data_IF_695850516926
#
_entry.id   IF_695850516926
#
_cell.length_a   1.000
_cell.length_b   1.000
_cell.length_c   1.000
_cell.angle_alpha   90.00
_cell.angle_beta   90.00
_cell.angle_gamma   90.00
#
_symmetry.space_group_name_H-M   'P 1'
#
loop_
_entity.id
_entity.type
_entity.pdbx_description
1 polymer ?
#
# COMPACT_ATOMS: atom_id res chain seq x y z
N UNK A 1 11.31 17.64 3.38
CA UNK A 1 11.89 16.08 3.97
C UNK A 1 12.24 15.10 2.43
N UNK A 2 13.19 14.66 2.61
CA UNK A 2 13.71 13.67 1.05
C UNK A 2 14.88 12.77 1.44
N UNK A 3 14.66 11.90 1.14
CA UNK A 3 15.58 10.63 1.26
C UNK A 3 17.23 11.02 0.17
N UNK A 4 17.28 11.69 -1.01
CA UNK A 4 17.36 11.65 -1.89
C UNK A 4 18.46 13.05 -2.17
N UNK A 5 19.62 13.25 -1.87
CA UNK A 5 20.45 14.52 -2.01
C UNK A 5 20.27 14.82 -3.06
N UNK A 6 20.03 14.68 -4.25
CA UNK A 6 20.41 15.09 -5.84
C UNK A 6 18.79 16.23 -6.08
N UNK A 7 18.21 16.15 -4.86
CA UNK A 7 16.69 16.72 -5.02
C UNK A 7 16.82 17.55 -4.44
N UNK A 8 17.61 17.41 -2.95
CA UNK A 8 17.63 18.39 -1.74
C UNK A 8 17.47 19.92 -1.89
N UNK A 9 16.77 20.86 -1.28
CA UNK A 9 16.67 21.97 -1.93
C UNK A 9 17.55 22.73 -0.73
N UNK A 10 17.53 24.02 -0.59
CA UNK A 10 17.43 24.99 0.83
C UNK A 10 16.19 25.10 1.68
N UNK A 11 16.44 24.79 2.91
CA UNK A 11 15.33 25.01 3.66
C UNK A 11 14.86 23.05 4.16
N UNK A 12 15.27 22.30 3.18
CA UNK A 12 14.84 20.97 3.52
C UNK A 12 15.23 20.24 4.38
N UNK A 13 14.50 19.16 4.77
CA UNK A 13 15.11 17.90 5.71
C UNK A 13 16.02 16.64 5.03
N UNK A 14 16.70 16.38 4.87
CA UNK A 14 17.57 15.48 4.43
C UNK A 14 17.68 13.99 5.54
N UNK A 15 17.68 12.96 4.59
CA UNK A 15 17.73 12.15 5.93
C UNK A 15 18.53 10.85 5.04
N UNK A 16 19.52 10.37 5.72
CA UNK A 16 20.28 9.52 5.33
C UNK A 16 20.92 7.75 5.99
N UNK A 17 20.11 6.96 5.00
CA UNK A 17 20.16 5.91 5.34
C UNK A 17 20.99 5.19 4.95
N UNK A 18 21.17 4.22 5.10
CA UNK A 18 21.96 2.89 4.70
C UNK A 18 20.99 2.17 3.93
N UNK A 19 21.22 2.16 2.79
CA UNK A 19 20.30 1.31 1.47
C UNK A 19 21.33 0.00 1.35
N UNK A 20 20.63 -0.28 0.66
CA UNK A 20 21.12 -1.66 -0.36
C UNK A 20 22.60 -1.63 -1.07
N UNK A 21 22.74 -0.77 -1.64
CA UNK A 21 23.45 -0.77 -3.22
C UNK A 21 24.51 0.83 -2.09
N UNK A 22 24.37 1.60 -1.32
CA UNK A 22 24.74 2.82 -1.14
C UNK A 22 24.65 2.87 0.43
N UNK A 23 25.69 3.87 1.13
CA UNK A 23 25.34 4.60 2.60
C UNK A 23 25.19 6.25 2.30
N UNK A 24 23.78 6.52 2.40
CA UNK A 24 23.36 7.57 2.09
C UNK A 24 23.78 8.75 3.21
N UNK A 25 24.83 8.55 3.82
CA UNK A 25 25.25 9.15 5.10
C UNK A 25 26.66 10.21 4.46
N UNK A 26 27.23 9.14 3.36
CA UNK A 26 28.19 9.63 2.35
C UNK A 26 28.08 11.22 1.43
N UNK A 27 26.43 11.24 1.61
CA UNK A 27 26.28 12.43 0.68
C UNK A 27 25.51 13.34 1.62
N UNK A 28 26.11 13.05 2.70
CA UNK A 28 25.98 14.63 4.02
C UNK A 28 26.31 15.64 3.46
N UNK A 29 27.85 15.82 3.17
CA UNK A 29 28.73 17.16 2.29
C UNK A 29 27.75 17.74 1.42
N UNK A 30 27.37 17.06 0.55
CA UNK A 30 27.02 17.70 -0.66
C UNK A 30 25.84 18.09 -0.49
N UNK A 31 24.22 17.26 0.69
CA UNK A 31 23.15 18.20 1.34
C UNK A 31 23.68 19.40 1.99
N UNK A 32 24.80 19.13 2.82
CA UNK A 32 24.59 20.82 3.34
C UNK A 32 25.35 21.69 2.29
N UNK A 33 25.76 21.53 1.14
CA UNK A 33 26.56 22.33 -0.01
C UNK A 33 25.27 23.22 -0.84
N UNK A 34 23.98 21.83 -0.60
CA UNK A 34 22.96 22.62 -1.45
C UNK A 34 21.80 23.69 -0.13
N UNK A 35 22.37 23.35 0.89
CA UNK A 35 21.69 24.67 2.31
C UNK A 35 20.19 23.80 2.63
N UNK A 36 20.56 22.32 2.82
CA UNK A 36 19.73 22.21 3.84
C UNK A 36 19.52 22.36 4.72
N UNK A 37 18.23 22.56 5.98
CA UNK A 37 18.04 23.20 6.98
C UNK A 37 18.12 22.06 8.40
N UNK A 38 18.51 20.90 8.20
CA UNK A 38 18.32 19.81 8.86
C UNK A 38 18.69 18.39 8.24
N UNK A 39 19.84 17.75 9.02
CA UNK A 39 19.72 16.14 8.65
C UNK A 39 19.18 15.35 9.76
N UNK A 40 18.56 14.31 9.05
CA UNK A 40 18.42 12.76 10.15
C UNK A 40 19.84 12.05 9.89
N UNK A 41 20.56 11.07 10.43
CA UNK A 41 21.25 9.98 9.91
C UNK A 41 20.95 8.95 10.21
N UNK A 42 21.17 7.50 9.89
CA UNK A 42 21.63 6.04 10.71
C UNK A 42 22.53 6.32 11.62
N UNK A 43 21.98 6.06 12.97
CA UNK A 43 23.27 6.08 13.55
C UNK A 43 24.33 4.82 13.74
N UNK A 44 23.82 3.45 13.48
CA UNK A 44 24.67 2.29 13.06
C UNK A 44 25.78 2.45 12.54
N UNK A 45 27.29 1.96 13.75
CA UNK A 45 28.39 2.12 13.36
C UNK A 45 29.34 3.64 13.31
N UNK A 46 28.33 4.55 13.50
CA UNK A 46 28.98 6.23 13.57
C UNK A 46 28.07 6.69 14.83
N UNK A 47 27.18 6.62 15.42
CA UNK A 47 26.62 7.22 16.50
C UNK A 47 25.82 6.68 17.46
N UNK A 48 25.46 7.42 18.57
CA UNK A 48 24.78 6.50 19.63
C UNK A 48 23.50 7.11 19.33
N UNK A 49 22.31 6.47 19.68
CA UNK A 49 20.84 6.85 19.49
C UNK A 49 20.54 7.86 19.79
N UNK A 50 19.82 9.20 19.32
CA UNK A 50 19.29 10.70 19.62
C UNK A 50 20.74 11.66 19.93
N UNK A 51 22.00 11.12 19.42
CA UNK A 51 23.39 11.85 19.28
C UNK A 51 23.04 12.81 18.55
N UNK A 52 23.07 14.21 18.48
CA UNK A 52 23.53 15.59 17.88
C UNK A 52 24.54 15.57 17.82
N UNK A 53 25.43 16.42 16.13
CA UNK A 53 26.15 16.97 15.83
C UNK A 53 25.79 18.20 15.64
N UNK A 54 26.59 18.77 14.72
CA UNK A 54 26.31 20.12 14.16
C UNK A 54 27.74 20.26 13.08
N UNK A 55 27.26 19.86 11.71
CA UNK A 55 28.34 20.49 10.63
C UNK A 55 27.69 21.68 9.67
N UNK A 56 29.08 22.54 9.68
CA UNK A 56 28.79 23.86 9.35
C UNK A 56 27.12 24.44 9.45
N UNK A 57 27.37 24.62 10.42
CA UNK A 57 25.96 25.35 11.10
C UNK A 57 24.76 24.54 11.24
N UNK A 58 24.71 23.07 10.33
CA UNK A 58 23.31 22.15 9.89
C UNK A 58 23.49 21.31 11.09
N UNK A 59 22.60 21.23 11.75
CA UNK A 59 22.17 20.52 13.00
C UNK A 59 21.90 18.62 12.19
N UNK A 60 22.88 17.63 12.50
CA UNK A 60 23.16 16.02 12.09
C UNK A 60 22.29 15.23 13.53
N UNK A 61 21.31 14.82 13.11
CA UNK A 61 20.58 13.90 14.45
C UNK A 61 20.74 12.35 14.02
N UNK A 62 21.22 12.05 14.61
CA UNK A 62 21.14 10.19 14.39
C UNK A 62 20.38 9.52 14.82
N UNK A 63 19.63 8.44 14.52
CA UNK A 63 18.27 8.08 14.63
C UNK A 63 19.04 5.95 14.47
N UNK A 64 18.89 5.13 15.53
CA UNK A 64 19.50 3.96 15.33
C UNK A 64 18.01 3.23 14.90
N UNK A 65 18.03 1.83 13.80
CA UNK A 65 17.29 1.41 13.18
C UNK A 65 16.18 2.42 12.43
N UNK A 66 16.82 3.44 11.53
CA UNK A 66 15.63 4.41 11.15
C UNK A 66 15.22 4.15 9.94
N UNK A 67 15.90 2.98 8.84
CA UNK A 67 14.57 2.60 8.31
C UNK A 67 13.45 1.95 8.50
N UNK A 68 13.61 1.09 9.57
CA UNK A 68 12.10 0.87 10.68
C UNK A 68 10.98 1.91 10.96
N UNK A 69 12.03 3.02 11.50
CA UNK A 69 10.63 4.57 12.02
C UNK A 69 10.90 5.74 10.55
N UNK A 70 11.55 5.40 9.46
CA UNK A 70 11.22 6.18 8.58
C UNK A 70 9.46 7.02 8.33
N UNK A 71 8.97 5.90 7.96
CA UNK A 71 7.75 5.89 7.65
C UNK A 71 6.73 6.85 8.87
N UNK A 72 7.16 6.64 10.14
CA UNK A 72 6.34 7.13 11.40
C UNK A 72 6.97 8.34 11.66
N UNK A 73 8.52 8.83 11.00
CA UNK A 73 8.97 10.24 10.90
C UNK A 73 8.24 11.04 10.68
N UNK A 74 8.14 10.24 8.76
CA UNK A 74 7.58 11.09 7.91
C UNK A 74 6.36 11.22 7.75
N UNK A 75 5.60 10.33 8.49
CA UNK A 75 3.99 10.93 8.69
C UNK A 75 3.88 11.74 9.95
N UNK A 76 4.94 11.86 11.01
CA UNK A 76 4.76 13.24 11.68
C UNK A 76 4.99 14.47 11.19
N UNK A 77 6.34 14.31 10.10
CA UNK A 77 6.37 15.80 9.42
C UNK A 77 5.34 15.90 8.64
N UNK A 78 4.48 14.95 7.79
CA UNK A 78 3.28 15.64 7.12
C UNK A 78 2.17 15.28 7.64
N UNK A 79 1.90 15.51 8.61
CA UNK A 79 0.52 15.42 9.72
C UNK A 79 -0.33 14.41 9.09
N UNK A 80 0.11 13.08 9.21
CA UNK A 80 -0.56 11.95 9.59
C UNK A 80 -1.45 11.99 8.56
N UNK A 81 -1.34 11.92 7.12
CA UNK A 81 -1.80 12.36 6.18
C UNK A 81 -3.10 10.96 5.67
N UNK A 82 -2.96 9.61 6.09
CA UNK A 82 -3.51 8.75 5.92
C UNK A 82 -4.79 8.52 6.75
N UNK A 83 -4.47 9.58 8.20
CA UNK A 83 -5.73 9.61 9.11
C UNK A 83 -7.06 10.65 8.44
N UNK A 84 -6.63 11.20 7.33
CA UNK A 84 -7.10 12.72 6.84
C UNK A 84 -8.02 11.62 5.55
N UNK A 85 -7.96 10.63 5.18
CA UNK A 85 -8.63 9.58 3.92
C UNK A 85 -8.78 8.49 4.39
N UNK A 86 -9.76 8.02 3.25
CA UNK A 86 -10.03 6.33 3.22
C UNK A 86 -8.60 5.94 2.01
N UNK A 87 -7.97 5.20 3.47
CA UNK A 87 -6.51 4.75 2.61
C UNK A 87 -7.21 3.49 2.39
N UNK A 88 -6.83 2.21 1.13
CA UNK A 88 -7.18 1.42 1.12
C UNK A 88 -5.85 0.79 0.70
N UNK A 89 -4.97 -0.27 0.80
CA UNK A 89 -4.21 -1.26 0.65
C UNK A 89 -4.74 -2.41 0.08
N UNK A 90 -3.83 -2.55 -0.80
CA UNK A 90 -3.94 -4.05 -1.88
C UNK A 90 -2.54 -4.56 -2.13
N UNK A 91 -2.15 -5.72 -1.79
CA UNK A 91 -1.11 -6.86 -2.02
C UNK A 91 -1.78 -7.80 -2.97
N UNK A 92 -0.85 -8.79 -3.00
CA UNK A 92 -0.98 -10.02 -3.90
C UNK A 92 0.40 -9.60 -4.92
N UNK A 93 0.13 -11.61 -5.57
CA UNK A 93 1.52 -11.52 -6.74
C UNK A 93 0.55 -10.58 -8.16
N UNK A 94 -0.82 -11.11 -8.39
CA UNK A 94 -1.19 -10.44 -9.42
C UNK A 94 -2.39 -9.49 -9.08
N UNK A 95 -2.93 -8.44 -9.99
CA UNK A 95 -4.28 -7.84 -9.69
C UNK A 95 -4.33 -6.47 -9.08
N UNK A 96 -3.02 -6.50 -8.25
CA UNK A 96 -2.59 -5.24 -7.66
C UNK A 96 -3.40 -3.62 -8.31
N UNK A 97 -2.65 -3.23 -9.41
CA UNK A 97 -3.17 -2.38 -10.09
C UNK A 97 -4.78 -2.34 -10.60
N UNK A 98 -5.38 -3.31 -11.19
CA UNK A 98 -6.60 -3.59 -11.72
C UNK A 98 -7.63 -3.00 -10.40
N UNK A 99 -7.04 -3.79 -9.25
CA UNK A 99 -8.16 -3.66 -7.76
C UNK A 99 -8.22 -2.49 -7.43
N UNK A 100 -6.89 -1.62 -7.46
CA UNK A 100 -6.65 -0.33 -6.64
C UNK A 100 -7.44 0.73 -7.66
N UNK A 101 -7.39 0.36 -9.37
CA UNK A 101 -7.73 1.34 -10.65
C UNK A 101 -9.43 1.33 -9.87
N UNK A 102 -10.21 -0.11 -9.61
CA UNK A 102 -11.18 -0.12 -9.74
C UNK A 102 -12.29 0.60 -8.35
N UNK A 103 -11.14 -0.35 -7.25
CA UNK A 103 -11.40 1.07 -6.06
C UNK A 103 -11.51 2.53 -6.02
N UNK A 104 -11.16 3.19 -6.89
CA UNK A 104 -10.66 4.30 -7.05
C UNK A 104 -11.78 4.72 -7.81
N UNK A 105 -12.05 4.30 -8.76
CA UNK A 105 -12.98 4.77 -9.99
C UNK A 105 -14.38 4.43 -9.54
N UNK A 106 -14.78 3.42 -8.91
CA UNK A 106 -16.02 3.06 -8.11
C UNK A 106 -16.41 3.90 -7.00
N UNK A 107 -15.11 4.20 -6.32
CA UNK A 107 -15.69 5.35 -5.32
C UNK A 107 -15.91 7.29 -5.67
N UNK A 108 -14.91 7.23 -6.96
CA UNK A 108 -15.59 8.25 -7.60
C UNK A 108 -17.14 8.63 -7.91
N UNK A 109 -17.20 7.59 -8.71
CA UNK A 109 -18.37 7.25 -9.25
C UNK A 109 -19.71 7.38 -7.85
N UNK A 110 -19.51 7.24 -6.72
CA UNK A 110 -19.98 7.28 -5.36
C UNK A 110 -20.44 8.74 -4.81
N UNK A 111 -19.33 9.54 -5.97
CA UNK A 111 -18.86 11.25 -5.10
C UNK A 111 -17.79 11.40 -4.28
N UNK A 112 -17.02 10.25 -3.94
CA UNK A 112 -15.53 10.77 -3.58
C UNK A 112 -14.82 11.63 -4.42
N UNK A 113 -13.97 11.96 -4.24
CA UNK A 113 -12.48 12.79 -4.73
C UNK A 113 -11.80 11.24 -4.44
N UNK A 114 -11.17 10.56 -5.52
CA UNK A 114 -10.38 9.30 -5.01
C UNK A 114 -9.01 9.79 -6.06
N UNK A 115 -8.20 9.06 -5.17
CA UNK A 115 -6.82 8.82 -5.35
C UNK A 115 -6.18 7.38 -5.65
N UNK A 116 -5.00 6.87 -6.39
CA UNK A 116 -4.52 5.82 -6.91
C UNK A 116 -3.28 5.96 -6.79
N UNK A 117 -2.33 5.08 -5.82
CA UNK A 117 -1.15 5.08 -6.18
C UNK A 117 -0.24 3.84 -6.42
N UNK A 118 0.56 3.38 -7.26
CA UNK A 118 0.45 2.18 -7.82
C UNK A 118 1.72 2.28 -9.17
N UNK A 119 1.72 1.13 -9.60
CA UNK A 119 2.74 0.99 -10.90
C UNK A 119 2.76 1.53 -11.85
N UNK A 120 1.39 2.22 -12.48
CA UNK A 120 0.85 3.54 -13.50
C UNK A 120 0.74 4.73 -12.67
N UNK A 121 1.16 4.89 -11.87
CA UNK A 121 2.06 6.33 -11.60
C UNK A 121 0.63 6.88 -10.00
N UNK A 122 1.04 7.69 -9.76
CA UNK A 122 0.40 8.08 -8.18
C UNK A 122 -0.37 9.70 -8.26
N UNK A 123 -1.49 9.59 -8.03
CA UNK A 123 -2.39 10.68 -7.85
C UNK A 123 -3.77 10.75 -7.87
N UNK A 124 -4.64 11.85 -8.03
CA UNK A 124 -5.93 11.84 -7.94
C UNK A 124 -6.50 11.26 -9.76
N UNK A 125 -7.25 10.57 -9.55
CA UNK A 125 -7.84 10.02 -10.66
C UNK A 125 -8.02 10.58 -11.93
N UNK A 126 -7.12 9.90 -13.16
CA UNK A 126 -7.20 10.97 -14.05
C UNK A 126 -5.70 11.78 -14.00
N UNK A 127 -5.32 12.31 -13.37
CA UNK A 127 -4.24 13.27 -13.08
C UNK A 127 -2.83 11.97 -12.61
N UNK A 128 -2.74 11.36 -12.77
CA UNK A 128 -1.86 10.32 -12.19
C UNK A 128 -0.22 10.80 -12.92
N UNK A 129 0.61 10.84 -12.48
CA UNK A 129 2.40 11.19 -12.66
C UNK A 129 2.68 9.86 -12.33
N UNK A 130 3.65 9.16 -12.98
CA UNK A 130 4.33 8.13 -13.35
C UNK A 130 5.35 8.10 -12.59
N UNK A 131 5.58 6.70 -11.96
CA UNK A 131 6.46 6.55 -10.70
C UNK A 131 7.59 5.29 -11.44
N UNK A 132 8.70 5.29 -10.66
CA UNK A 132 9.97 4.17 -10.73
C UNK A 132 9.23 3.22 -10.04
N UNK A 133 8.38 3.25 -9.22
CA UNK A 133 8.49 2.14 -7.93
C UNK A 133 6.50 1.83 -7.75
N UNK A 134 6.30 0.67 -7.67
CA UNK A 134 5.03 0.12 -7.13
C UNK A 134 4.50 0.83 -5.75
N UNK A 135 5.30 0.88 -5.14
CA UNK A 135 5.13 1.09 -3.53
C UNK A 135 6.56 2.22 -3.38
N UNK A 136 6.17 3.51 -3.42
CA UNK A 136 7.24 4.49 -3.01
C UNK A 136 8.50 4.44 -1.57
N UNK A 137 9.29 4.71 -1.66
CA UNK A 137 9.95 5.49 -0.47
C UNK A 137 9.17 5.45 0.78
N UNK A 138 9.78 5.32 1.83
CA UNK A 138 8.44 5.71 3.12
C UNK A 138 8.50 7.10 3.58
N UNK A 139 9.65 8.17 3.11
CA UNK A 139 8.94 9.32 3.08
C UNK A 139 8.10 10.00 1.67
N UNK A 140 8.44 9.44 0.55
CA UNK A 140 7.72 9.26 -0.43
C UNK A 140 6.35 9.24 -0.32
N UNK A 141 5.61 7.95 0.18
CA UNK A 141 4.19 7.93 0.32
C UNK A 141 3.28 8.46 1.32
N UNK A 142 4.44 8.93 2.42
CA UNK A 142 3.84 9.98 3.41
C UNK A 142 3.66 11.55 2.38
N UNK A 143 4.63 11.96 2.22
CA UNK A 143 4.46 13.11 0.87
C UNK A 143 3.58 13.34 0.26
N UNK A 144 3.39 11.94 -0.91
CA UNK A 144 2.59 12.02 -1.93
C UNK A 144 1.40 11.84 -1.24
N UNK A 145 0.86 11.31 -0.09
CA UNK A 145 -0.66 11.40 0.44
C UNK A 145 -1.00 13.00 1.24
N UNK A 146 0.08 13.28 1.59
CA UNK A 146 -0.22 14.70 1.97
C UNK A 146 -0.41 15.40 1.12
N UNK A 147 -0.10 15.50 -0.40
CA UNK A 147 0.04 15.79 -1.37
C UNK A 147 -1.82 15.91 -1.85
N UNK A 148 -2.12 14.74 -2.15
CA UNK A 148 -3.50 14.28 -1.81
C UNK A 148 -4.49 14.93 -1.41
N UNK A 149 -4.77 14.90 0.35
CA UNK A 149 -5.35 15.35 0.95
C UNK A 149 -5.46 16.98 0.97
N UNK A 150 -4.17 17.51 0.36
CA UNK A 150 -4.13 19.14 0.43
C UNK A 150 -5.02 19.25 -1.07
N UNK A 151 -5.08 18.48 -2.01
CA UNK A 151 -5.78 18.73 -3.20
C UNK A 151 -7.26 18.08 -2.76
N UNK A 152 -8.04 17.40 -1.58
CA UNK A 152 -9.23 17.67 -1.26
C UNK A 152 -9.56 15.88 -1.60
N UNK A 153 -8.43 15.46 -1.88
CA UNK A 153 -8.33 13.73 -1.99
C UNK A 153 -9.33 12.90 -0.45
N UNK A 154 -10.33 12.43 -0.68
CA UNK A 154 -10.98 11.64 0.68
C UNK A 154 -11.17 10.27 0.37
N UNK A 155 -10.58 9.15 -0.58
CA UNK A 155 -10.42 7.98 -1.06
C UNK A 155 -9.03 7.78 -1.40
N UNK A 156 -8.06 6.87 -1.43
CA UNK A 156 -7.09 6.08 -1.87
C UNK A 156 -6.88 5.16 -2.11
N UNK A 157 -6.67 4.64 -2.86
CA UNK A 157 -6.10 3.07 -3.52
C UNK A 157 -4.72 3.10 -3.49
N UNK A 158 -4.12 2.17 -2.97
CA UNK A 158 -2.33 2.29 -3.21
C UNK A 158 -1.99 0.62 -3.11
N UNK A 159 -1.26 0.58 -4.01
CA UNK A 159 -0.39 -1.08 -4.07
C UNK A 159 0.61 -1.06 -2.90
N UNK A 160 0.37 -2.12 -2.73
CA UNK A 160 1.14 -2.84 -1.45
C UNK A 160 2.06 -3.81 -1.64
N UNK A 161 3.17 -3.65 -2.21
CA UNK A 161 4.24 -4.94 -2.73
C UNK A 161 5.25 -5.49 -1.43
N UNK A 162 4.79 -6.52 -1.62
CA UNK A 162 6.27 -6.98 -0.45
C UNK A 162 7.32 -6.18 -0.16
N UNK A 163 8.06 -6.17 -1.48
CA UNK A 163 9.81 -5.45 -0.61
C UNK A 163 9.24 -3.89 0.00
N UNK A 164 7.82 -3.37 -0.18
CA UNK A 164 7.77 -2.44 0.28
C UNK A 164 7.18 -2.43 1.99
N UNK A 165 6.68 -3.98 1.90
CA UNK A 165 6.20 -4.90 3.37
C UNK A 165 7.87 -4.56 4.21
N UNK A 166 8.77 -5.40 3.02
CA UNK A 166 10.05 -5.93 4.43
C UNK A 166 10.87 -4.36 4.64
N UNK A 167 10.17 -3.38 3.85
CA UNK A 167 11.47 -2.09 3.42
C UNK A 167 10.52 -1.56 4.26
N UNK A 168 9.71 -1.60 5.22
CA UNK A 168 9.26 -0.98 6.19
C UNK A 168 8.34 0.75 5.52
N UNK A 169 8.41 0.75 3.91
CA UNK A 169 7.83 1.71 3.27
C UNK A 169 6.44 2.14 3.29
N UNK A 170 5.56 1.59 4.39
CA UNK A 170 4.43 1.85 4.48
C UNK A 170 3.87 1.69 6.27
N UNK A 171 5.41 1.45 7.03
CA UNK A 171 5.17 0.88 8.16
C UNK A 171 4.13 1.55 8.92
N UNK A 172 3.95 3.37 9.27
CA UNK A 172 3.25 3.42 10.16
C UNK A 172 1.37 4.16 9.40
N UNK A 173 1.48 3.68 7.92
CA UNK A 173 0.37 4.21 7.82
C UNK A 173 -0.69 3.30 8.20
N UNK A 174 -2.01 4.28 8.49
CA UNK A 174 -3.27 3.87 8.65
C UNK A 174 -4.02 3.17 7.57
N UNK A 175 -4.56 1.93 7.33
CA UNK A 175 -5.43 1.34 6.10
C UNK A 175 -6.78 1.55 6.81
N UNK A 176 -8.03 1.97 5.86
CA UNK A 176 -9.16 1.55 6.17
C UNK A 176 -10.13 0.01 6.06
N UNK A 177 -9.25 -0.39 5.11
CA UNK A 177 -9.42 -2.01 4.78
C UNK A 177 -7.99 -2.33 4.00
N UNK A 178 -7.60 -3.72 4.17
CA UNK A 178 -6.02 -4.18 3.10
C UNK A 178 -7.23 -5.70 2.37
N UNK A 179 -6.52 -5.43 0.87
CA UNK A 179 -6.77 -6.28 0.43
C UNK A 179 -5.67 -7.35 -0.06
N UNK A 180 -6.23 -8.64 0.17
CA UNK A 180 -5.26 -9.43 -0.47
C UNK A 180 -6.14 -10.38 -1.74
N UNK A 181 -5.15 -10.27 -2.87
CA UNK A 181 -5.91 -10.51 -4.13
C UNK A 181 -5.21 -11.97 -4.69
N UNK A 182 -3.83 -12.34 -4.26
CA UNK A 182 -3.71 -13.97 -4.73
C UNK A 182 -1.92 -14.32 -4.38
N UNK A 183 -1.67 -15.58 -4.54
CA UNK A 183 -0.40 -15.42 -4.06
C UNK A 183 0.13 -16.94 -4.88
N UNK A 184 1.01 -16.31 -6.09
CA UNK A 184 1.40 -17.21 -7.11
C UNK A 184 3.40 -17.08 -7.03
N UNK A 185 3.74 -17.66 -7.73
CA UNK A 185 5.21 -17.66 -7.74
C UNK A 185 5.97 -16.64 -8.78
N UNK A 186 6.94 -15.78 -8.18
CA UNK A 186 7.36 -14.56 -8.61
C UNK A 186 8.48 -13.93 -7.11
N UNK A 187 9.13 -12.95 -7.64
CA UNK A 187 9.80 -12.11 -6.86
C UNK A 187 10.97 -13.29 -6.00
N UNK A 188 11.70 -14.61 -6.53
CA UNK A 188 12.09 -15.56 -5.62
C UNK A 188 13.70 -14.64 -5.59
N UNK A 189 13.74 -14.22 -6.40
CA UNK A 189 15.38 -13.83 -6.56
C UNK A 189 15.53 -12.92 -5.39
N UNK A 190 14.08 -12.14 -4.44
CA UNK A 190 14.72 -11.24 -3.50
C UNK A 190 14.31 -12.04 -2.36
N UNK A 191 13.36 -12.93 -2.10
CA UNK A 191 12.36 -13.68 -0.93
C UNK A 191 13.34 -14.84 -1.11
N UNK A 192 14.34 -15.33 -1.87
CA UNK A 192 14.41 -16.94 -1.79
C UNK A 192 13.77 -18.05 -2.13
N UNK A 193 12.82 -18.01 -1.36
CA UNK A 193 11.05 -18.63 -1.25
C UNK A 193 10.02 -18.47 -1.08
N UNK A 194 8.75 -19.26 -0.96
CA UNK A 194 7.45 -19.03 -1.03
C UNK A 194 7.11 -18.54 0.08
N UNK A 195 7.88 -19.40 1.26
CA UNK A 195 7.61 -19.05 2.60
C UNK A 195 7.88 -17.72 3.03
N UNK A 196 8.97 -17.25 2.65
CA UNK A 196 9.26 -16.43 2.96
C UNK A 196 8.45 -14.83 1.88
N UNK A 197 8.45 -14.88 0.94
CA UNK A 197 7.62 -14.63 0.10
C UNK A 197 5.91 -14.02 0.53
N UNK A 198 5.45 -15.23 1.17
CA UNK A 198 4.25 -15.23 1.51
C UNK A 198 4.50 -14.25 2.99
N UNK A 199 5.44 -14.85 3.89
CA UNK A 199 5.55 -13.96 5.37
C UNK A 199 5.34 -12.45 4.90
N UNK A 200 6.23 -12.19 3.82
CA UNK A 200 6.39 -10.77 3.57
C UNK A 200 5.16 -9.87 3.27
N UNK A 201 4.02 -10.85 2.31
CA UNK A 201 2.77 -9.76 2.88
C UNK A 201 1.81 -10.22 3.51
N UNK A 202 1.65 -11.73 4.63
CA UNK A 202 1.28 -11.25 5.79
C UNK A 202 1.66 -10.30 7.09
N UNK A 203 3.22 -9.71 6.69
CA UNK A 203 3.18 -8.73 7.56
C UNK A 203 2.34 -7.28 7.55
N UNK A 204 1.17 -7.34 6.43
CA UNK A 204 0.23 -5.96 6.18
C UNK A 204 -1.04 -6.56 7.16
N UNK A 205 -1.28 -7.92 7.54
CA UNK A 205 -2.46 -8.24 8.38
C UNK A 205 -1.86 -8.34 9.68
N UNK A 206 -0.42 -8.48 10.02
CA UNK A 206 0.03 -9.12 11.49
C UNK A 206 0.65 -7.81 12.58
N UNK A 207 0.92 -7.01 11.38
CA UNK A 207 2.07 -6.16 11.99
C UNK A 207 1.25 -3.95 11.66
N UNK A 208 1.12 -4.42 10.83
CA UNK A 208 0.68 -2.62 9.96
C UNK A 208 -1.45 -2.69 10.62
N UNK A 209 -1.41 -1.34 10.76
CA UNK A 209 -2.77 -1.24 10.70
C UNK A 209 -3.72 -1.10 9.85
N UNK A 210 -3.61 -2.65 8.91
CA UNK A 210 -4.72 -3.00 7.95
C UNK A 210 -6.37 -2.52 8.21
N UNK A 211 -6.70 -2.29 9.00
CA UNK A 211 -8.36 -2.17 8.53
C UNK A 211 -9.06 -3.05 8.68
N UNK A 212 -9.77 -3.11 7.90
CA UNK A 212 -10.88 -4.27 7.41
C UNK A 212 -9.73 -5.48 6.50
N UNK A 213 -9.88 -6.55 7.16
CA UNK A 213 -8.98 -7.75 5.88
C UNK A 213 -10.33 -7.39 4.81
N UNK A 214 -10.07 -7.55 3.24
CA UNK A 214 -10.82 -8.40 2.19
C UNK A 214 -9.76 -9.27 1.71
N UNK A 215 -10.26 -10.83 1.66
CA UNK A 215 -9.12 -11.99 1.25
C UNK A 215 -9.81 -12.44 0.21
N UNK A 216 -9.09 -13.01 -0.94
CA UNK A 216 -9.22 -14.10 -2.04
C UNK A 216 -9.32 -15.29 -1.41
N UNK A 217 -10.87 -16.08 -1.16
CA UNK A 217 -10.73 -17.38 -0.43
C UNK A 217 -10.72 -18.41 -1.69
N UNK A 218 -10.20 -18.27 -3.12
CA UNK A 218 -10.00 -18.82 -4.56
C UNK A 218 -9.01 -19.37 -4.12
N UNK A 219 -7.54 -18.31 -3.54
CA UNK A 219 -6.59 -18.59 -3.04
C UNK A 219 -6.39 -19.67 -1.82
N UNK A 220 -5.31 -20.51 -2.15
CA UNK A 220 -4.83 -21.48 -0.84
C UNK A 220 -4.49 -20.62 0.10
N UNK A 221 -3.63 -19.85 -0.18
CA UNK A 221 -2.60 -18.87 1.03
C UNK A 221 -4.14 -18.33 1.40
N UNK A 222 -5.15 -17.43 0.77
CA UNK A 222 -6.08 -16.61 1.23
C UNK A 222 -7.58 -17.10 2.05
N UNK A 223 -7.30 -18.68 2.11
CA UNK A 223 -7.90 -19.45 2.69
C UNK A 223 -7.22 -19.71 3.88
N UNK A 224 -5.96 -20.19 4.06
CA UNK A 224 -5.39 -19.99 5.46
C UNK A 224 -4.86 -18.71 6.32
N UNK A 225 -5.07 -17.47 5.85
CA UNK A 225 -5.01 -16.71 6.46
C UNK A 225 -6.28 -16.25 6.63
N UNK A 226 -7.70 -16.60 6.15
CA UNK A 226 -9.06 -16.19 6.68
C UNK A 226 -9.07 -17.22 8.14
N UNK A 227 -8.77 -18.61 8.28
CA UNK A 227 -8.45 -18.81 9.48
C UNK A 227 -8.26 -18.28 10.64
N UNK A 228 -7.08 -17.42 10.09
CA UNK A 228 -6.64 -16.23 11.26
C UNK A 228 -6.73 -14.97 11.56
N UNK A 229 -7.78 -14.82 10.77
CA UNK A 229 -8.92 -13.37 10.30
C UNK A 229 -9.96 -13.90 10.81
N UNK A 230 -10.75 -13.76 12.04
CA UNK A 230 -11.96 -14.20 11.55
C UNK A 230 -12.89 -13.41 11.43
N UNK A 231 -12.53 -12.30 11.22
CA UNK A 231 -13.61 -10.61 10.92
C UNK A 231 -13.61 -10.23 9.47
N UNK A 232 -12.55 -11.07 8.75
CA UNK A 232 -12.20 -10.88 7.33
C UNK A 232 -13.40 -10.95 6.50
N UNK A 233 -13.50 -10.50 5.56
CA UNK A 233 -14.47 -10.24 4.14
C UNK A 233 -13.87 -11.17 3.24
N UNK A 234 -14.89 -13.35 3.26
CA UNK A 234 -14.10 -13.34 2.36
C UNK A 234 -14.92 -13.60 0.94
N UNK A 235 -13.24 -13.55 0.11
CA UNK A 235 -14.63 -13.31 -1.43
C UNK A 235 -13.99 -14.31 -2.27
N UNK A 236 -14.87 -14.95 -3.08
CA UNK A 236 -14.72 -16.36 -3.99
C UNK A 236 -15.40 -15.67 -5.60
N UNK A 237 -14.68 -16.44 -6.64
CA UNK A 237 -15.57 -16.52 -7.67
C UNK A 237 -15.75 -17.87 -8.10
N UNK A 238 -15.10 -18.53 -7.27
CA UNK A 238 -15.03 -20.37 -7.35
C UNK A 238 -16.58 -20.91 -6.09
N UNK A 239 -16.78 -20.05 -5.68
CA UNK A 239 -17.98 -20.83 -4.26
C UNK A 239 -16.71 -21.10 -3.28
N UNK A 240 -15.81 -20.76 -2.99
CA UNK A 240 -14.93 -21.15 -1.94
C UNK A 240 -15.26 -21.00 -0.54
N UNK A 241 -16.39 -20.49 -0.50
CA UNK A 241 -16.74 -19.38 1.02
C UNK A 241 -17.21 -21.08 1.43
N UNK A 242 -16.56 -20.75 2.92
CA UNK A 242 -16.81 -21.78 4.15
C UNK A 242 -17.83 -20.90 5.00
N UNK A 243 -19.17 -22.26 4.52
CA UNK A 243 -20.18 -21.59 5.17
C UNK A 243 -20.13 -21.67 7.01
N UNK A 244 -19.26 -22.22 7.53
CA UNK A 244 -19.19 -21.95 9.27
C UNK A 244 -17.85 -20.84 9.46
N UNK A 245 -17.83 -19.77 8.22
CA UNK A 245 -16.68 -18.88 8.89
C UNK A 245 -17.73 -17.95 9.31
N UNK A 246 -17.49 -17.19 10.65
CA UNK A 246 -18.21 -16.41 11.52
C UNK A 246 -18.28 -14.58 10.59
N UNK A 247 -17.05 -14.62 9.69
CA UNK A 247 -16.78 -13.24 8.71
C UNK A 247 -17.72 -13.47 8.01
N UNK A 248 -17.90 -12.15 7.29
CA UNK A 248 -18.38 -11.78 6.07
C UNK A 248 -18.43 -12.31 4.72
N UNK A 249 -18.93 -12.41 3.67
CA UNK A 249 -18.69 -12.70 2.22
C UNK A 249 -19.17 -12.05 1.70
N UNK A 250 -18.60 -12.31 0.39
CA UNK A 250 -19.09 -11.84 -1.32
C UNK A 250 -18.20 -13.12 -2.27
N UNK A 251 -19.82 -13.63 -2.94
CA UNK A 251 -19.08 -14.87 -3.94
C UNK A 251 -20.31 -14.70 -5.15
N UNK A 252 -19.45 -14.88 -6.32
CA UNK A 252 -20.03 -15.11 -7.93
C UNK A 252 -21.07 -16.10 -7.62
N UNK A 253 -22.09 -15.99 -7.76
CA UNK A 253 -23.20 -17.42 -8.23
C UNK A 253 -23.07 -17.82 -9.78
N UNK A 254 -22.96 -17.12 -10.51
CA UNK A 254 -22.69 -17.29 -12.01
C UNK A 254 -21.91 -16.16 -13.13
N UNK A 255 -21.60 -16.38 -13.70
CA UNK A 255 -20.38 -15.56 -14.21
C UNK A 255 -20.65 -16.20 -16.22
N UNK A 256 -21.44 -15.01 -16.96
CA UNK A 256 -21.42 -15.41 -18.08
C UNK A 256 -20.64 -14.53 -19.19
N UNK A 257 -19.82 -14.62 -19.65
CA UNK A 257 -18.91 -14.11 -20.42
C UNK A 257 -19.61 -13.87 -21.79
N UNK A 258 -19.28 -12.91 -22.52
CA UNK A 258 -19.42 -12.23 -23.83
C UNK A 258 -18.94 -11.60 -24.27
N UNK A 259 -18.89 -10.60 -25.70
CA UNK A 259 -18.16 -10.28 -26.33
C UNK A 259 -17.67 -8.77 -25.85
N UNK A 260 -18.34 -8.54 -24.86
CA UNK A 260 -18.35 -6.94 -24.20
C UNK A 260 -17.98 -6.93 -22.66
N UNK A 261 -18.00 -7.99 -22.31
CA UNK A 261 -17.43 -8.42 -21.18
C UNK A 261 -17.55 -9.76 -20.31
N UNK A 262 -18.66 -9.50 -19.02
CA UNK A 262 -18.98 -10.07 -18.22
C UNK A 262 -20.04 -10.33 -17.85
N UNK A 263 -21.30 -10.65 -17.75
CA UNK A 263 -22.51 -11.13 -16.06
C UNK A 263 -22.16 -11.29 -15.22
N UNK A 264 -22.10 -11.06 -14.16
CA UNK A 264 -21.63 -11.61 -12.75
C UNK A 264 -22.57 -11.30 -12.16
N UNK A 265 -23.59 -12.69 -11.52
CA UNK A 265 -24.40 -12.66 -10.49
C UNK A 265 -23.92 -13.11 -9.33
N UNK A 266 -24.05 -12.48 -8.52
CA UNK A 266 -23.22 -12.43 -7.06
C UNK A 266 -24.33 -12.71 -5.98
N UNK A 267 -24.09 -13.22 -4.63
CA UNK A 267 -24.44 -13.51 -3.57
C UNK A 267 -23.27 -12.51 -1.85
N UNK A 268 -23.95 -12.01 -1.37
CA UNK A 268 -22.85 -11.69 -0.29
C UNK A 268 -23.50 -11.27 0.92
N UNK A 269 -23.15 -10.87 2.18
CA UNK A 269 -23.91 -10.75 3.36
C UNK A 269 -24.34 -9.90 3.55
N UNK A 270 -24.11 -8.67 2.14
CA UNK A 270 -25.22 -7.21 2.21
C UNK A 270 -26.35 -6.93 0.88
N UNK A 271 -26.69 -8.68 0.45
CA UNK A 271 -27.49 -9.23 -0.36
C UNK A 271 -26.84 -9.29 -1.44
N UNK A 272 -27.95 -9.92 -2.22
CA UNK A 272 -27.68 -10.54 -3.88
C UNK A 272 -27.48 -9.24 -5.26
N UNK A 273 -26.91 -9.59 -6.38
CA UNK A 273 -27.11 -8.50 -7.28
C UNK A 273 -26.37 -9.01 -8.82
N UNK A 274 -26.65 -8.29 -9.40
CA UNK A 274 -25.74 -8.87 -10.83
C UNK A 274 -25.35 -7.76 -10.82
N UNK A 275 -23.90 -7.93 -11.66
CA UNK A 275 -23.24 -6.94 -12.12
C UNK A 275 -22.73 -7.26 -14.26
N UNK A 276 -22.77 -6.39 -14.69
CA UNK A 276 -22.57 -6.02 -16.12
C UNK A 276 -21.12 -5.43 -16.01
N UNK A 277 -19.90 -6.41 -16.23
CA UNK A 277 -18.44 -5.77 -16.23
C UNK A 277 -18.26 -5.75 -17.99
N UNK A 278 -17.86 -4.47 -18.28
CA UNK A 278 -16.92 -4.36 -19.54
C UNK A 278 -15.27 -4.80 -19.19
N UNK A 279 -14.80 -5.43 -18.53
CA UNK A 279 -13.57 -6.38 -18.03
C UNK A 279 -13.69 -7.57 -18.75
N UNK A 280 -13.14 -8.04 -19.72
CA UNK A 280 -12.55 -9.63 -20.22
C UNK A 280 -11.31 -10.36 -18.85
N UNK A 281 -12.12 -11.61 -18.67
CA UNK A 281 -11.61 -12.79 -18.48
C UNK A 281 -11.74 -13.01 -16.79
N UNK A 282 -11.81 -14.39 -16.35
CA UNK A 282 -12.00 -14.59 -15.22
C UNK A 282 -11.34 -14.27 -13.92
N UNK A 283 -9.91 -13.78 -13.90
CA UNK A 283 -8.74 -12.79 -13.46
C UNK A 283 -9.67 -10.99 -12.77
N UNK A 284 -10.48 -10.77 -13.78
CA UNK A 284 -10.85 -9.23 -13.73
C UNK A 284 -12.28 -9.64 -12.86
N UNK A 285 -12.94 -10.36 -12.99
CA UNK A 285 -14.06 -10.89 -12.02
C UNK A 285 -13.53 -11.22 -10.52
N UNK A 286 -12.51 -11.42 -10.12
CA UNK A 286 -12.29 -11.74 -9.07
C UNK A 286 -11.97 -10.42 -8.27
N UNK A 287 -10.64 -9.35 -9.24
CA UNK A 287 -10.78 -8.67 -8.88
C UNK A 287 -11.98 -7.31 -8.62
N UNK A 288 -13.09 -7.64 -9.01
CA UNK A 288 -13.82 -6.32 -9.60
C UNK A 288 -14.68 -6.98 -8.14
N UNK A 289 -14.89 -8.27 -7.84
CA UNK A 289 -15.63 -8.90 -6.59
C UNK A 289 -14.85 -8.40 -5.48
N UNK A 290 -13.69 -8.19 -5.26
CA UNK A 290 -12.86 -8.36 -3.99
C UNK A 290 -13.01 -6.40 -3.88
N UNK A 291 -13.05 -5.66 -4.94
CA UNK A 291 -13.42 -4.05 -4.91
C UNK A 291 -15.15 -3.92 -4.48
N UNK A 292 -15.42 -4.42 -4.91
CA UNK A 292 -17.28 -4.72 -4.65
C UNK A 292 -17.15 -5.04 -3.03
N UNK A 293 -16.22 -6.36 -2.33
CA UNK A 293 -16.47 -6.48 -1.07
C UNK A 293 -15.62 -5.49 -0.30
N UNK A 294 -14.93 -4.77 -0.93
CA UNK A 294 -13.95 -3.73 -0.02
C UNK A 294 -14.78 -2.43 -0.01
N UNK A 295 -15.47 -2.23 -1.11
CA UNK A 295 -16.37 -0.83 -0.88
C UNK A 295 -17.96 -1.11 0.48
N UNK A 296 -18.30 -2.06 -0.04
CA UNK A 296 -19.46 -2.55 1.03
C UNK A 296 -18.99 -2.93 2.63
N UNK A 297 -18.26 -3.19 2.57
CA UNK A 297 -17.10 -3.21 3.94
C UNK A 297 -16.89 -2.03 4.57
N UNK A 298 -16.20 -0.68 3.58
CA UNK A 298 -16.24 0.26 4.18
C UNK A 298 -17.80 1.12 4.44
N UNK A 299 -18.95 0.45 3.94
CA UNK A 299 -20.33 1.05 3.90
C UNK A 299 -20.52 2.40 3.13
#
# INVERSE_FOLDING_TARGET
MTLDSRVAAAGDLFVAVVGHQADGRRYIPQAIAQGVAAIIAEAKDEATDGEIREMHGVPVVYLSQLNERLSALAGRFYHEPSENMRLVAVTGTNGKTTTTQLLAQWSQLLGETSAVMGTVGNGLLGKVIPTENTTGSAVDVQHVLASLVAQGATFGAMEVSSHGLVQHRVAALKFAASVFTNLSRDHLDYHGDMAHYEAAKWMLYSTHHHGQAIVNADDEVGRRWLASLPDAVAVSMEGHINPNCHGRWLKAEAVEYHDRGATIRFASSWGEGEIESRLMGAFNVSNLLLALATLLALG
#
